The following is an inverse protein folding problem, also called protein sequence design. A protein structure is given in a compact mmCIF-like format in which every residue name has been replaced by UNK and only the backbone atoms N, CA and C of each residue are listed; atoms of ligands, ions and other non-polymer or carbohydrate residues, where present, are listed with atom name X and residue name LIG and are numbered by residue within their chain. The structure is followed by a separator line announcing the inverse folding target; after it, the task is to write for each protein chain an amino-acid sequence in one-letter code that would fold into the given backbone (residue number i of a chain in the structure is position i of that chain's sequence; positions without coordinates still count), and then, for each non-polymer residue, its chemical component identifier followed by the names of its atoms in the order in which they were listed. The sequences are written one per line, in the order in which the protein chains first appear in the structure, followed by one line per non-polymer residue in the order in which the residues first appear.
data_IF_723014885444
#
_entry.id   IF_723014885444
#
_cell.length_a   1.000
_cell.length_b   1.000
_cell.length_c   1.000
_cell.angle_alpha   90.00
_cell.angle_beta   90.00
_cell.angle_gamma   90.00
#
_symmetry.space_group_name_H-M   'P 1'
#
loop_
_entity.id
_entity.type
_entity.pdbx_description
1 polymer ?
#
# COMPACT_ATOMS: atom_id res chain seq x y z
N UNK A 1 -1.19 -7.91 22.98
CA UNK A 1 -0.38 -6.84 23.28
C UNK A 1 -0.28 -5.74 22.96
N UNK A 2 -1.14 -4.56 22.66
CA UNK A 2 -0.52 -3.39 21.76
C UNK A 2 0.93 -3.33 22.69
N UNK A 3 1.92 -3.03 21.60
CA UNK A 3 3.04 -2.35 21.50
C UNK A 3 2.88 -0.48 22.11
N UNK A 4 3.52 -0.39 22.59
CA UNK A 4 3.42 1.07 23.26
C UNK A 4 4.18 2.21 21.84
N UNK A 5 3.68 2.75 21.84
CA UNK A 5 4.31 3.78 20.27
C UNK A 5 5.69 4.12 20.84
N UNK A 6 5.94 4.43 21.81
CA UNK A 6 7.61 4.25 22.34
C UNK A 6 8.31 3.62 21.82
N UNK A 7 7.92 2.26 22.37
CA UNK A 7 8.45 1.01 22.04
C UNK A 7 8.40 0.57 20.31
N UNK A 8 7.85 0.97 19.52
CA UNK A 8 7.99 1.08 18.32
C UNK A 8 8.60 2.14 17.48
N UNK A 9 9.58 2.99 18.40
CA UNK A 9 10.31 4.20 17.69
C UNK A 9 11.72 3.49 18.29
N UNK A 10 11.85 2.69 19.35
CA UNK A 10 12.91 2.47 20.50
C UNK A 10 13.42 1.32 19.40
N UNK A 11 12.79 0.03 18.89
CA UNK A 11 12.87 -0.87 17.85
C UNK A 11 13.48 -0.21 16.41
N UNK A 12 12.90 0.42 16.51
CA UNK A 12 12.99 1.01 14.93
C UNK A 12 14.45 1.60 14.79
N UNK A 13 14.89 2.47 16.17
CA UNK A 13 16.57 3.13 15.86
C UNK A 13 17.06 2.05 16.41
N UNK A 14 16.88 0.95 16.87
CA UNK A 14 17.97 -0.53 17.19
C UNK A 14 18.16 -1.24 16.02
N UNK A 15 16.68 -1.40 15.59
CA UNK A 15 17.11 -2.13 14.32
C UNK A 15 17.66 -1.21 13.23
N UNK A 16 17.90 0.32 12.80
CA UNK A 16 18.86 0.72 12.17
C UNK A 16 20.41 0.52 12.51
N UNK A 17 20.78 0.01 13.73
CA UNK A 17 22.20 -0.11 14.32
C UNK A 17 22.41 -1.13 14.55
N UNK A 18 21.97 -2.33 14.36
CA UNK A 18 21.84 -4.07 14.31
C UNK A 18 21.75 -4.48 12.81
N UNK A 19 21.23 -3.73 12.07
CA UNK A 19 20.56 -3.78 10.81
C UNK A 19 19.61 -4.96 11.11
N UNK A 20 18.70 -5.78 11.92
CA UNK A 20 17.65 -6.35 12.13
C UNK A 20 16.69 -5.63 12.02
N UNK A 21 15.62 -6.58 11.52
CA UNK A 21 14.37 -5.82 10.85
C UNK A 21 13.43 -5.55 12.30
N UNK A 22 12.83 -4.48 11.77
CA UNK A 22 11.73 -3.61 12.66
C UNK A 22 10.35 -4.50 12.23
N UNK A 23 9.40 -4.38 14.05
CA UNK A 23 8.43 -4.88 14.35
C UNK A 23 7.62 -4.43 13.00
N UNK A 24 7.56 -3.45 12.62
CA UNK A 24 6.46 -2.67 11.94
C UNK A 24 7.64 -3.11 10.46
N UNK A 25 7.67 -3.64 9.48
CA UNK A 25 8.43 -4.10 8.18
C UNK A 25 7.70 -3.15 7.29
N UNK A 26 7.79 -3.07 6.03
CA UNK A 26 7.34 -2.56 4.93
C UNK A 26 6.22 -2.88 4.52
N UNK A 27 6.26 -4.71 4.60
CA UNK A 27 5.67 -5.18 3.95
C UNK A 27 4.13 -5.17 5.26
N UNK A 28 4.14 -5.01 6.15
CA UNK A 28 2.91 -4.71 7.07
C UNK A 28 2.32 -2.95 6.77
N UNK A 29 3.32 -2.29 6.25
CA UNK A 29 2.69 -0.89 5.86
C UNK A 29 1.98 -1.17 4.54
N UNK A 30 2.97 -1.70 3.82
CA UNK A 30 2.11 -1.82 2.33
C UNK A 30 0.74 -2.97 2.13
N UNK A 31 0.55 -3.93 3.27
CA UNK A 31 -0.93 -4.65 2.69
C UNK A 31 -2.24 -3.59 4.53
N UNK A 32 -1.94 -2.65 4.88
CA UNK A 32 -2.13 -1.68 5.56
C UNK A 32 -2.88 -0.53 4.70
N UNK A 33 -1.98 -0.46 3.69
CA UNK A 33 -2.38 0.83 2.93
C UNK A 33 -3.68 0.37 1.80
N UNK A 34 -3.24 -0.96 1.45
CA UNK A 34 -3.85 -1.84 0.56
C UNK A 34 -5.32 -1.55 1.09
N UNK A 35 -5.59 -2.25 2.07
CA UNK A 35 -6.74 -2.68 2.74
C UNK A 35 -7.31 -1.33 2.61
N UNK A 36 -6.91 0.09 2.81
CA UNK A 36 -7.48 1.25 3.18
C UNK A 36 -7.81 1.75 1.39
N UNK A 37 -7.21 1.46 0.53
CA UNK A 37 -7.25 1.76 -0.77
C UNK A 37 -8.66 1.08 -1.09
N UNK A 38 -8.60 -0.48 -1.53
CA UNK A 38 -9.36 -1.29 -1.77
C UNK A 38 -10.90 -0.70 -0.97
N UNK A 39 -10.80 -0.60 0.33
CA UNK A 39 -11.85 0.19 0.80
C UNK A 39 -12.57 1.25 0.11
N UNK A 40 -11.39 2.27 -0.19
CA UNK A 40 -12.31 3.29 -0.66
C UNK A 40 -12.57 3.03 -1.95
N UNK A 41 -12.31 2.47 -2.84
CA UNK A 41 -12.51 1.91 -4.24
C UNK A 41 -14.04 1.34 -4.23
N UNK A 42 -14.26 -0.01 -3.48
CA UNK A 42 -15.16 -0.43 -3.25
C UNK A 42 -16.60 0.40 -2.71
N UNK A 43 -16.19 1.57 -2.08
CA UNK A 43 -17.42 2.97 -1.46
C UNK A 43 -17.50 3.38 -2.69
N UNK A 44 -16.40 3.93 -3.24
CA UNK A 44 -16.35 4.58 -4.75
C UNK A 44 -17.41 3.67 -5.84
N UNK A 45 -17.18 2.99 -6.03
CA UNK A 45 -18.00 1.99 -6.86
C UNK A 45 -19.62 1.22 -6.38
N UNK A 46 -19.60 1.43 -5.19
CA UNK A 46 -20.77 1.03 -4.38
C UNK A 46 -21.17 -0.61 -4.73
N UNK A 47 -20.12 -1.44 -4.39
CA UNK A 47 -20.16 -2.78 -4.76
C UNK A 47 -18.70 -3.72 -4.39
N UNK A 48 -19.08 -4.83 -3.89
CA UNK A 48 -18.05 -5.68 -3.20
C UNK A 48 -16.89 -6.11 -4.54
N UNK A 49 -15.89 -6.16 -4.61
CA UNK A 49 -15.07 -6.10 -5.70
C UNK A 49 -14.05 -7.71 -5.16
N UNK A 50 -13.24 -8.34 -5.85
CA UNK A 50 -12.62 -9.18 -5.68
C UNK A 50 -11.51 -8.88 -6.48
N UNK A 51 -10.45 -9.17 -4.95
CA UNK A 51 -9.02 -8.72 -5.46
C UNK A 51 -7.78 -9.61 -5.30
N UNK A 52 -7.30 -10.35 -6.17
CA UNK A 52 -6.06 -10.81 -6.29
C UNK A 52 -5.23 -10.35 -5.32
N UNK A 53 -4.41 -10.58 -4.43
CA UNK A 53 -3.61 -10.13 -3.32
C UNK A 53 -2.32 -11.09 -3.76
N UNK A 54 -2.39 -11.74 -4.33
CA UNK A 54 -0.84 -12.08 -4.77
C UNK A 54 -0.26 -11.45 -6.10
N UNK A 55 -1.27 -11.48 -7.12
CA UNK A 55 -1.10 -10.97 -8.66
C UNK A 55 -1.94 -8.99 -8.16
N UNK A 56 -1.70 -8.40 -7.06
CA UNK A 56 -2.27 -6.87 -6.61
C UNK A 56 -3.51 -6.55 -7.92
N UNK A 57 -4.34 -7.12 -8.13
CA UNK A 57 -5.06 -6.92 -9.37
C UNK A 57 -6.33 -7.11 -9.67
N UNK A 58 -7.59 -6.43 -9.89
CA UNK A 58 -9.37 -6.90 -9.95
C UNK A 58 -9.19 -8.06 -10.80
N UNK A 59 -10.12 -8.53 -10.73
CA UNK A 59 -10.12 -9.77 -11.57
C UNK A 59 -11.35 -9.93 -12.20
N UNK A 60 -11.32 -9.90 -13.44
CA UNK A 60 -12.31 -9.10 -14.41
C UNK A 60 -12.97 -8.05 -14.07
N UNK A 61 -11.98 -6.72 -13.44
CA UNK A 61 -12.75 -6.27 -13.39
C UNK A 61 -11.90 -4.17 -13.88
N UNK A 62 -12.05 -3.91 -15.23
CA UNK A 62 -11.33 -3.28 -15.49
C UNK A 62 -11.85 -1.91 -14.90
N UNK A 63 -12.76 -1.35 -14.30
CA UNK A 63 -13.50 -0.51 -13.83
C UNK A 63 -12.35 0.10 -12.74
N UNK A 64 -12.52 -1.12 -11.86
CA UNK A 64 -11.73 -1.15 -10.38
C UNK A 64 -10.12 -1.06 -11.15
N UNK A 65 -9.83 -1.75 -11.41
CA UNK A 65 -8.43 -1.42 -12.40
C UNK A 65 -7.69 -0.63 -12.46
N UNK A 66 -8.36 0.33 -13.67
CA UNK A 66 -8.31 2.15 -13.63
C UNK A 66 -7.93 2.51 -12.48
N UNK A 67 -8.38 2.26 -11.46
CA UNK A 67 -8.63 3.42 -9.63
C UNK A 67 -7.05 2.87 -9.01
N UNK A 68 -6.54 1.64 -9.73
CA UNK A 68 -5.33 1.14 -8.74
C UNK A 68 -4.38 2.17 -9.17
N UNK A 69 -4.80 3.00 -10.22
CA UNK A 69 -3.56 3.73 -10.32
C UNK A 69 -3.63 5.44 -10.61
N UNK A 70 -3.28 6.12 -10.68
CA UNK A 70 -3.66 7.79 -11.44
C UNK A 70 -2.63 7.78 -13.04
N UNK A 71 -3.88 8.57 -13.28
CA UNK A 71 -3.28 8.87 -14.35
C UNK A 71 -2.51 10.45 -14.19
N UNK A 72 -1.21 10.47 -15.13
CA UNK A 72 -0.34 10.84 -14.97
C UNK A 72 -0.16 12.53 -15.77
N UNK A 73 -0.20 13.05 -15.13
CA UNK A 73 -0.31 14.97 -16.15
C UNK A 73 0.91 14.64 -17.76
N UNK A 74 0.20 15.17 -18.43
CA UNK A 74 0.73 15.74 -19.93
C UNK A 74 2.04 16.16 -19.81
N UNK A 75 3.23 16.16 -20.27
CA UNK A 75 4.65 16.61 -20.18
C UNK A 75 5.56 16.24 -18.96
N UNK A 76 4.82 15.40 -18.03
CA UNK A 76 5.53 14.66 -17.36
C UNK A 76 6.30 15.67 -16.21
N UNK A 77 5.23 16.29 -14.98
CA UNK A 77 5.93 17.12 -14.06
C UNK A 77 6.72 15.84 -13.08
N UNK A 78 8.12 16.18 -12.79
CA UNK A 78 9.07 16.20 -11.57
C UNK A 78 8.69 14.06 -11.26
N UNK A 79 7.77 13.74 -11.79
CA UNK A 79 7.47 12.19 -10.52
C UNK A 79 6.37 11.38 -11.60
N UNK A 80 6.29 11.31 -12.59
CA UNK A 80 6.39 9.96 -13.60
C UNK A 80 7.14 8.90 -13.84
N UNK A 81 6.89 7.93 -12.34
CA UNK A 81 7.96 6.85 -12.58
C UNK A 81 8.17 6.00 -13.26
N UNK A 82 9.56 6.11 -13.48
CA UNK A 82 9.90 4.95 -14.87
C UNK A 82 9.46 3.62 -14.54
N UNK A 83 8.82 2.80 -15.16
CA UNK A 83 8.21 1.32 -15.16
C UNK A 83 9.96 0.40 -14.38
N UNK A 84 9.59 -0.08 -13.14
CA UNK A 84 10.77 -0.61 -12.66
C UNK A 84 10.90 -1.68 -13.65
#
# INVERSE_FOLDING_TARGET
PKTDVVDNQRNWIACIKSGETPHATIEIGRRTADVVHLGNIATRLGRTLRFDSPNQRFANDEEATRLLGRTYREGGHWGVPTAS
#
